data_IF_830822417247
#
_entry.id   IF_830822417247
#
_cell.length_a   1.000
_cell.length_b   1.000
_cell.length_c   1.000
_cell.angle_alpha   90.00
_cell.angle_beta   90.00
_cell.angle_gamma   90.00
#
_symmetry.space_group_name_H-M   'P 1'
#
loop_
_entity.id
_entity.type
_entity.pdbx_description
1 polymer ?
#
# COMPACT_ATOMS: atom_id res chain seq x y z
N UNK A 1 56.62 25.47 -37.48
CA UNK A 1 55.30 26.11 -36.26
C UNK A 1 55.47 24.90 -35.53
N UNK A 2 56.30 25.03 -34.50
CA UNK A 2 55.84 26.16 -33.04
C UNK A 2 54.63 26.16 -32.42
N UNK A 3 54.39 25.73 -31.00
CA UNK A 3 55.02 25.54 -30.07
C UNK A 3 53.81 25.00 -29.15
N UNK A 4 54.62 23.84 -27.92
CA UNK A 4 54.33 23.53 -26.59
C UNK A 4 53.79 24.67 -25.97
N UNK A 5 52.46 25.24 -25.55
CA UNK A 5 52.60 26.10 -24.78
C UNK A 5 53.04 25.76 -23.00
N UNK A 6 53.70 26.56 -22.32
CA UNK A 6 53.42 26.34 -21.04
C UNK A 6 52.98 27.94 -20.68
N UNK A 7 52.82 27.47 -19.29
CA UNK A 7 52.33 29.11 -18.82
C UNK A 7 51.69 28.49 -17.41
N UNK A 8 52.60 28.90 -16.12
CA UNK A 8 52.87 29.45 -15.03
C UNK A 8 51.42 30.67 -14.64
N UNK A 9 50.85 30.85 -13.52
CA UNK A 9 50.47 31.76 -12.74
C UNK A 9 50.42 30.62 -11.41
N UNK A 10 50.06 31.84 -10.37
CA UNK A 10 50.91 32.70 -9.77
C UNK A 10 50.75 32.71 -8.54
N UNK A 11 51.91 33.04 -7.64
CA UNK A 11 51.87 32.90 -5.63
C UNK A 11 51.24 34.17 -5.51
N UNK A 12 50.57 34.31 -4.26
CA UNK A 12 50.19 35.50 -3.67
C UNK A 12 50.48 34.77 -2.04
N UNK A 13 51.39 35.70 -1.04
CA UNK A 13 50.80 35.36 0.12
C UNK A 13 49.57 36.83 0.73
N UNK A 14 48.98 36.52 1.66
CA UNK A 14 49.73 36.66 3.16
C UNK A 14 48.53 36.65 3.88
N UNK A 15 48.47 36.05 5.38
CA UNK A 15 49.15 36.59 6.14
C UNK A 15 48.62 35.26 7.68
N UNK A 16 50.45 35.13 8.23
CA UNK A 16 50.39 34.50 9.77
C UNK A 16 49.94 35.33 10.51
N UNK A 17 49.10 34.69 11.69
CA UNK A 17 50.14 35.22 13.43
C UNK A 17 48.72 34.69 14.23
N UNK A 18 49.48 33.99 14.80
CA UNK A 18 50.45 33.70 16.03
C UNK A 18 49.84 32.66 16.72
N UNK A 19 50.75 31.62 17.26
CA UNK A 19 51.23 30.89 18.62
C UNK A 19 50.23 30.65 19.50
N UNK A 20 49.65 29.25 19.71
CA UNK A 20 50.38 28.74 21.10
C UNK A 20 49.93 27.45 21.30
N UNK A 21 51.51 27.09 21.11
CA UNK A 21 51.83 25.48 21.55
C UNK A 21 51.65 24.92 23.12
N UNK A 22 51.00 24.41 23.67
CA UNK A 22 51.59 23.54 24.27
C UNK A 22 51.28 21.64 24.14
N UNK A 23 52.28 21.06 23.92
CA UNK A 23 52.51 20.01 24.09
C UNK A 23 52.60 19.07 24.92
N UNK A 24 51.86 18.02 25.13
CA UNK A 24 51.96 16.72 25.93
C UNK A 24 51.25 15.42 25.62
N UNK A 25 52.10 14.59 25.26
CA UNK A 25 51.86 13.41 25.10
C UNK A 25 51.37 12.35 26.11
N UNK A 26 50.60 11.39 25.33
CA UNK A 26 50.22 10.37 24.98
C UNK A 26 49.41 9.35 25.08
N UNK A 27 49.24 8.54 24.38
CA UNK A 27 48.44 7.11 23.86
C UNK A 27 47.06 7.50 22.95
N UNK A 28 47.63 7.21 21.44
CA UNK A 28 47.03 6.99 20.67
C UNK A 28 45.49 6.21 20.83
N UNK A 29 44.07 6.74 20.73
CA UNK A 29 43.10 5.78 19.86
C UNK A 29 42.76 6.23 18.92
N UNK A 30 42.99 4.98 17.78
CA UNK A 30 42.48 5.23 16.56
C UNK A 30 41.13 5.44 16.90
N UNK A 31 40.29 5.89 16.17
CA UNK A 31 39.19 6.03 16.44
C UNK A 31 38.72 5.19 15.07
N UNK A 32 38.67 3.64 15.12
CA UNK A 32 37.53 3.50 14.37
C UNK A 32 36.72 3.49 14.10
N UNK A 33 36.25 4.36 13.23
CA UNK A 33 34.82 4.56 12.65
C UNK A 33 34.25 2.91 12.09
N UNK A 34 33.35 2.42 13.42
CA UNK A 34 32.49 1.07 12.83
C UNK A 34 31.48 2.14 12.14
N UNK A 35 31.66 2.35 10.83
CA UNK A 35 30.25 2.31 9.82
C UNK A 35 29.54 0.49 9.84
N UNK A 36 28.77 0.58 10.87
CA UNK A 36 27.69 -0.59 10.98
C UNK A 36 26.50 0.06 10.35
N UNK A 37 26.42 -1.33 8.86
CA UNK A 37 24.64 -1.21 8.39
C UNK A 37 23.60 -0.85 9.33
N UNK A 38 23.56 0.43 10.24
CA UNK A 38 22.07 0.69 10.45
C UNK A 38 21.36 1.36 9.07
N UNK A 39 19.84 0.02 8.90
CA UNK A 39 19.31 0.35 7.87
C UNK A 39 18.37 1.90 8.31
N UNK A 40 18.84 2.72 7.56
CA UNK A 40 18.35 4.45 7.53
C UNK A 40 17.34 4.59 8.23
N UNK A 41 16.97 5.52 9.19
CA UNK A 41 15.88 5.44 9.44
C UNK A 41 14.92 5.83 8.66
N UNK A 42 13.51 6.04 8.65
CA UNK A 42 12.31 6.22 7.46
C UNK A 42 12.18 7.40 7.36
N UNK A 43 13.03 8.20 6.34
CA UNK A 43 13.53 9.22 6.38
C UNK A 43 13.47 9.69 4.91
N UNK A 44 13.01 9.30 4.37
CA UNK A 44 12.29 10.02 2.98
C UNK A 44 11.49 9.07 2.26
N UNK A 45 10.53 9.79 2.23
CA UNK A 45 8.65 9.54 1.93
C UNK A 45 8.83 9.32 0.10
N UNK A 46 9.81 8.03 -0.82
CA UNK A 46 9.73 8.25 -2.10
C UNK A 46 8.27 7.38 -2.76
N UNK A 47 7.47 8.47 -3.52
CA UNK A 47 6.50 7.97 -3.85
C UNK A 47 7.03 7.82 -5.14
N UNK A 48 6.26 6.24 -6.14
CA UNK A 48 6.49 5.96 -7.20
C UNK A 48 5.69 6.62 -8.02
N UNK A 49 5.65 6.77 -9.33
CA UNK A 49 4.53 6.89 -10.14
C UNK A 49 4.12 5.99 -11.00
N UNK A 50 5.02 4.60 -10.85
CA UNK A 50 4.93 3.58 -11.42
C UNK A 50 4.67 2.34 -10.74
N UNK A 51 3.59 1.29 -11.04
CA UNK A 51 3.39 0.57 -10.28
C UNK A 51 4.71 -0.50 -9.93
N UNK A 52 4.85 -1.18 -8.49
CA UNK A 52 5.98 -2.04 -8.69
C UNK A 52 6.44 -3.47 -9.79
N UNK A 53 7.41 -3.67 -9.88
CA UNK A 53 7.25 -4.78 -11.01
C UNK A 53 6.89 -6.51 -10.64
N UNK A 54 6.94 -6.59 -9.16
CA UNK A 54 5.97 -7.49 -8.32
C UNK A 54 4.74 -7.82 -8.43
N UNK A 55 3.92 -6.40 -8.23
CA UNK A 55 2.69 -5.71 -8.09
C UNK A 55 1.88 -5.92 -9.60
N UNK A 56 2.73 -5.48 -10.68
CA UNK A 56 1.98 -5.04 -11.90
C UNK A 56 1.50 -6.54 -12.32
N UNK A 57 0.41 -6.34 -12.65
CA UNK A 57 -0.47 -7.21 -13.59
C UNK A 57 -1.77 -7.88 -13.12
N UNK A 58 -2.31 -8.84 -13.00
CA UNK A 58 -3.78 -9.44 -12.87
C UNK A 58 -3.85 -10.22 -11.73
N UNK A 59 -4.72 -10.03 -10.57
CA UNK A 59 -4.81 -10.50 -9.56
C UNK A 59 -6.23 -10.98 -9.20
N UNK A 60 -6.22 -12.18 -9.03
CA UNK A 60 -7.63 -13.21 -8.24
C UNK A 60 -7.69 -13.41 -7.05
N UNK A 61 -8.85 -12.65 -6.53
CA UNK A 61 -9.82 -12.72 -5.12
C UNK A 61 -10.61 -13.90 -5.48
N UNK A 62 -11.37 -14.10 -4.24
CA UNK A 62 -12.65 -14.84 -4.34
C UNK A 62 -13.33 -14.16 -4.34
N UNK A 63 -13.49 -13.08 -4.48
CA UNK A 63 -14.71 -12.13 -4.62
C UNK A 63 -14.72 -11.02 -5.46
N UNK A 64 -13.31 -10.52 -6.01
CA UNK A 64 -13.11 -9.68 -6.82
C UNK A 64 -11.73 -10.14 -8.12
N UNK A 65 -11.26 -9.24 -9.15
CA UNK A 65 -10.28 -9.15 -9.97
C UNK A 65 -9.68 -7.85 -9.81
N UNK A 66 -8.72 -7.54 -9.61
CA UNK A 66 -7.88 -6.56 -9.70
C UNK A 66 -6.63 -6.43 -10.70
N UNK A 67 -6.45 -5.07 -11.43
CA UNK A 67 -5.44 -4.96 -12.14
C UNK A 67 -4.49 -3.88 -11.50
N UNK A 68 -3.53 -4.00 -11.82
CA UNK A 68 -2.14 -3.09 -11.75
C UNK A 68 -1.52 -2.76 -12.78
N UNK A 69 -1.51 -1.69 -13.71
CA UNK A 69 -0.98 -1.59 -14.77
C UNK A 69 -0.30 -0.23 -14.59
N UNK A 70 0.86 -0.27 -15.67
CA UNK A 70 1.89 0.55 -15.93
C UNK A 70 0.97 2.30 -16.19
N UNK A 71 1.44 3.19 -15.74
CA UNK A 71 0.65 4.49 -15.59
C UNK A 71 -0.17 4.65 -14.55
N UNK A 72 -0.30 3.94 -13.49
CA UNK A 72 -1.27 4.24 -12.27
C UNK A 72 -2.57 3.68 -12.92
N UNK A 73 -2.71 3.35 -13.88
CA UNK A 73 -4.18 2.22 -13.91
C UNK A 73 -4.59 0.98 -13.23
N UNK A 74 -5.38 1.64 -12.37
CA UNK A 74 -5.94 0.79 -11.93
C UNK A 74 -7.67 0.37 -11.78
N UNK A 75 -7.87 -1.14 -11.80
CA UNK A 75 -9.18 -1.49 -12.22
C UNK A 75 -9.56 -2.27 -11.30
N UNK A 76 -10.42 -2.41 -10.52
CA UNK A 76 -11.27 -3.49 -9.61
C UNK A 76 -12.48 -3.81 -10.15
N UNK A 77 -12.99 -5.16 -10.30
CA UNK A 77 -14.09 -5.61 -10.43
C UNK A 77 -14.33 -6.95 -9.26
N UNK A 78 -15.68 -6.50 -9.26
CA UNK A 78 -16.44 -6.97 -7.85
C UNK A 78 -17.76 -8.27 -8.27
N UNK A 79 -17.40 -9.53 -7.85
CA UNK A 79 -17.66 -11.30 -8.52
C UNK A 79 -18.78 -10.66 -7.50
N UNK A 80 -20.11 -10.28 -8.15
CA UNK A 80 -21.29 -10.06 -7.03
C UNK A 80 -21.66 -11.51 -7.48
N UNK A 81 -22.90 -11.83 -5.97
CA UNK A 81 -23.91 -13.04 -6.16
C UNK A 81 -23.67 -13.92 -6.98
N UNK A 82 -23.33 -15.57 -6.21
CA UNK A 82 -23.19 -16.78 -6.90
C UNK A 82 -22.16 -16.69 -7.94
N UNK A 83 -20.88 -15.20 -7.92
CA UNK A 83 -20.47 -14.93 -9.53
C UNK A 83 -20.87 -15.43 -10.61
N UNK A 84 -22.25 -14.88 -10.57
CA UNK A 84 -22.77 -15.12 -12.19
C UNK A 84 -22.35 -14.01 -13.03
N UNK A 85 -22.17 -12.66 -12.52
CA UNK A 85 -21.20 -11.88 -13.07
C UNK A 85 -20.64 -10.81 -12.61
N UNK A 86 -19.60 -9.81 -13.53
CA UNK A 86 -18.28 -9.18 -12.64
C UNK A 86 -18.72 -7.70 -13.25
N UNK A 87 -18.78 -7.36 -11.82
CA UNK A 87 -19.64 -5.77 -12.01
C UNK A 87 -18.11 -4.80 -11.57
N UNK A 88 -18.43 -3.51 -12.76
CA UNK A 88 -17.50 -2.61 -13.17
C UNK A 88 -17.13 -1.81 -11.94
N UNK A 89 -16.83 -2.23 -10.74
CA UNK A 89 -16.91 -0.99 -9.41
C UNK A 89 -15.74 0.12 -9.94
N UNK A 90 -14.39 -0.14 -10.53
CA UNK A 90 -13.81 1.14 -10.10
C UNK A 90 -12.51 0.87 -11.72
N UNK A 91 -12.20 1.57 -12.81
CA UNK A 91 -11.59 1.26 -13.71
C UNK A 91 -11.43 2.79 -14.20
N UNK A 92 -10.35 2.88 -14.95
CA UNK A 92 -9.94 4.45 -15.75
C UNK A 92 -10.56 4.09 -16.60
N UNK A 93 -10.89 5.98 -16.75
CA UNK A 93 -11.28 6.73 -17.99
C UNK A 93 -11.31 5.39 -19.35
N UNK A 94 -9.95 5.36 -19.44
CA UNK A 94 -9.66 4.90 -20.78
C UNK A 94 -10.22 3.28 -21.03
N UNK A 95 -10.25 2.84 -20.59
CA UNK A 95 -11.57 1.48 -20.77
C UNK A 95 -12.19 1.66 -21.51
N UNK A 96 -13.11 2.99 -21.72
CA UNK A 96 -14.21 2.61 -22.47
C UNK A 96 -13.85 2.80 -23.81
N UNK A 97 -12.37 3.48 -23.99
CA UNK A 97 -11.95 3.54 -25.52
C UNK A 97 -11.47 2.09 -26.28
N UNK A 98 -11.19 1.23 -25.18
CA UNK A 98 -11.35 -0.21 -25.10
C UNK A 98 -12.42 -0.96 -26.00
N UNK A 99 -13.30 -0.76 -24.52
CA UNK A 99 -14.59 -1.28 -24.80
C UNK A 99 -15.74 -0.71 -23.88
N UNK A 100 -16.44 -0.02 -24.80
CA UNK A 100 -17.70 0.31 -23.96
C UNK A 100 -18.80 -0.60 -23.08
N UNK A 101 -18.88 0.04 -21.93
CA UNK A 101 -19.23 -0.83 -21.38
C UNK A 101 -20.44 0.04 -20.31
N UNK A 102 -22.04 -0.31 -20.63
CA UNK A 102 -23.31 0.25 -20.40
C UNK A 102 -23.54 0.20 -18.74
N UNK A 103 -23.18 -0.72 -18.00
CA UNK A 103 -23.66 -1.46 -16.88
C UNK A 103 -22.55 -1.52 -15.68
N UNK A 104 -22.77 -0.58 -14.43
CA UNK A 104 -22.63 -0.74 -13.55
C UNK A 104 -23.81 -0.94 -12.22
N UNK A 105 -23.83 -1.51 -11.60
CA UNK A 105 -24.24 -2.19 -10.23
C UNK A 105 -23.96 -1.86 -8.99
N UNK A 106 -23.24 -1.48 -8.76
CA UNK A 106 -22.68 -1.07 -7.13
C UNK A 106 -23.21 0.01 -6.64
N UNK A 107 -23.08 1.40 -7.06
CA UNK A 107 -23.93 2.59 -6.65
C UNK A 107 -23.76 3.57 -7.56
N UNK A 108 -23.28 4.09 -8.89
CA UNK A 108 -23.91 4.95 -10.07
C UNK A 108 -23.52 4.32 -11.89
N UNK A 109 -24.13 4.73 -12.35
CA UNK A 109 -24.08 4.52 -13.63
C UNK A 109 -22.51 4.01 -14.22
N UNK A 110 -21.23 5.24 -14.33
CA UNK A 110 -19.96 4.99 -14.06
C UNK A 110 -19.38 4.22 -13.22
N UNK A 111 -18.32 4.26 -13.34
CA UNK A 111 -17.21 3.07 -12.88
C UNK A 111 -16.90 4.35 -11.47
N UNK A 112 -16.14 3.76 -10.38
CA UNK A 112 -15.46 4.79 -9.56
C UNK A 112 -13.85 5.23 -10.12
N UNK A 113 -13.27 6.51 -10.11
CA UNK A 113 -12.00 6.90 -10.86
C UNK A 113 -11.33 6.88 -9.64
N UNK A 114 -10.57 5.80 -9.26
CA UNK A 114 -9.57 5.30 -8.15
C UNK A 114 -7.72 5.55 -8.43
N UNK A 115 -7.42 6.16 -7.68
CA UNK A 115 -5.74 6.63 -8.88
C UNK A 115 -4.77 5.89 -7.02
N UNK A 116 -4.34 5.78 -7.44
CA UNK A 116 -3.25 4.71 -6.28
C UNK A 116 -1.57 4.89 -6.69
N UNK A 117 -1.11 5.53 -5.52
CA UNK A 117 0.56 5.71 -5.99
C UNK A 117 1.00 4.80 -4.95
N UNK A 118 2.04 4.38 -5.18
CA UNK A 118 2.71 2.58 -4.82
C UNK A 118 4.08 3.74 -3.86
N UNK A 119 4.45 2.60 -3.39
CA UNK A 119 5.87 3.11 -2.23
C UNK A 119 6.18 1.75 -1.53
N UNK A 120 7.69 1.53 -2.21
CA UNK A 120 8.41 -0.12 -1.42
C UNK A 120 8.26 0.19 -0.08
N UNK A 121 8.01 -0.24 0.41
CA UNK A 121 8.37 -0.47 2.15
C UNK A 121 9.76 -1.61 2.69
N UNK A 122 9.87 -3.10 2.09
CA UNK A 122 10.78 -3.61 2.17
C UNK A 122 10.69 -4.28 0.89
N UNK A 123 11.64 -5.17 0.08
CA UNK A 123 11.79 -5.58 -1.04
C UNK A 123 13.05 -6.34 -1.02
N UNK A 124 12.80 -7.89 -1.26
CA UNK A 124 13.75 -9.34 -0.81
C UNK A 124 14.76 -8.98 -2.09
N UNK A 125 16.14 -9.41 -1.95
CA UNK A 125 16.93 -9.45 -3.24
C UNK A 125 16.93 -10.14 -3.95
N UNK A 126 15.83 -11.57 -3.89
CA UNK A 126 15.59 -12.08 -4.84
C UNK A 126 14.16 -12.12 -5.83
N UNK A 127 14.02 -10.34 -5.54
CA UNK A 127 12.32 -10.17 -6.40
C UNK A 127 11.24 -10.62 -6.40
N UNK A 128 11.19 -11.68 -5.42
CA UNK A 128 10.06 -12.79 -5.23
C UNK A 128 8.83 -12.22 -4.50
N UNK A 129 9.49 -11.67 -3.14
CA UNK A 129 8.59 -10.90 -2.16
C UNK A 129 8.99 -10.17 -1.53
N UNK A 130 7.92 -9.12 -1.28
CA UNK A 130 8.27 -7.70 -1.24
C UNK A 130 6.70 -6.91 -0.22
N UNK A 131 6.77 -5.59 0.14
CA UNK A 131 6.13 -5.33 1.10
C UNK A 131 5.73 -4.30 0.36
N UNK A 132 4.57 -3.57 0.05
CA UNK A 132 4.05 -2.12 -0.63
C UNK A 132 3.00 -1.50 0.62
N UNK A 133 3.14 -0.15 0.69
CA UNK A 133 2.25 0.81 0.76
C UNK A 133 1.39 1.34 -0.68
N UNK A 134 -0.09 1.00 -0.82
CA UNK A 134 -0.80 2.07 -1.82
C UNK A 134 -1.28 3.06 -0.99
N UNK A 135 -0.53 4.30 -2.15
CA UNK A 135 -1.37 5.25 -1.73
C UNK A 135 -3.03 5.66 -2.46
N UNK A 136 -4.17 5.53 -1.58
CA UNK A 136 -5.46 5.61 -2.88
C UNK A 136 -6.38 6.29 -2.48
N UNK A 137 -6.07 7.09 -3.30
CA UNK A 137 -7.16 8.25 -3.46
C UNK A 137 -8.60 7.38 -4.11
N UNK A 138 -8.87 7.64 -2.28
CA UNK A 138 -10.96 7.45 -3.15
C UNK A 138 -11.68 9.14 -3.75
N UNK A 139 -12.38 9.30 -4.81
CA UNK A 139 -13.21 10.31 -5.17
C UNK A 139 -14.16 10.72 -4.15
N UNK A 140 -14.30 10.43 -2.97
CA UNK A 140 -14.94 11.17 -1.77
C UNK A 140 -14.13 11.66 -0.81
N UNK A 141 -12.85 11.13 -0.55
CA UNK A 141 -12.15 11.02 0.21
C UNK A 141 -10.91 12.37 0.60
N UNK A 142 -11.02 12.84 1.37
CA UNK A 142 -9.75 14.23 1.14
C UNK A 142 -8.50 13.89 1.15
N UNK A 143 -7.88 13.51 1.80
CA UNK A 143 -6.68 12.53 2.06
C UNK A 143 -6.41 11.37 1.42
N UNK A 144 -5.56 10.99 0.96
CA UNK A 144 -5.43 9.26 0.23
C UNK A 144 -5.37 8.85 1.86
N UNK A 145 -5.62 7.20 1.56
CA UNK A 145 -5.69 6.12 2.18
C UNK A 145 -4.71 5.44 1.91
N UNK A 146 -3.67 4.96 2.99
CA UNK A 146 -2.40 4.16 3.18
C UNK A 146 -2.86 2.46 3.34
N UNK A 147 -3.03 1.90 2.48
CA UNK A 147 -2.95 0.62 2.50
C UNK A 147 -1.75 -0.38 2.30
N UNK A 148 -1.55 -1.30 3.43
CA UNK A 148 -0.51 -2.00 3.12
C UNK A 148 -0.17 -3.33 2.91
N UNK A 149 0.32 -3.91 2.11
CA UNK A 149 0.13 -5.07 1.06
C UNK A 149 1.82 -5.53 1.18
N UNK A 150 1.84 -7.21 1.27
CA UNK A 150 2.62 -8.24 0.62
C UNK A 150 2.59 -9.02 -0.05
N UNK A 151 3.45 -9.22 -1.00
CA UNK A 151 3.71 -10.41 -2.08
C UNK A 151 4.68 -11.19 -1.45
N UNK A 152 4.05 -12.67 -2.01
CA UNK A 152 5.02 -13.75 -1.90
C UNK A 152 4.78 -14.49 -2.70
N UNK A 153 5.78 -14.94 -3.57
CA UNK A 153 5.56 -15.99 -4.35
C UNK A 153 4.02 -16.07 -5.75
N UNK A 154 3.76 -14.53 -6.16
CA UNK A 154 2.81 -14.30 -6.75
C UNK A 154 1.32 -14.22 -5.62
N UNK A 155 1.41 -14.08 -4.45
CA UNK A 155 0.21 -14.15 -3.48
C UNK A 155 0.58 -12.81 -3.07
N UNK A 156 -0.97 -12.35 -2.71
CA UNK A 156 -0.83 -10.73 -2.03
C UNK A 156 -1.38 -11.37 -0.53
N UNK A 157 -0.93 -10.74 0.04
CA UNK A 157 -1.16 -10.81 1.84
C UNK A 157 -1.68 -9.75 2.52
N UNK A 158 -2.81 -9.82 3.22
CA UNK A 158 -3.19 -8.45 3.75
C UNK A 158 -2.98 -8.63 5.66
N UNK A 159 -2.12 -9.60 6.32
CA UNK A 159 -1.91 -9.80 7.77
C UNK A 159 -0.75 -10.47 7.50
N UNK A 160 0.66 -9.78 7.69
CA UNK A 160 2.00 -10.13 7.97
C UNK A 160 2.80 -9.39 8.84
N UNK A 161 4.11 -9.50 8.97
CA UNK A 161 5.26 -8.65 9.46
C UNK A 161 6.26 -8.70 9.00
N UNK A 162 7.10 -7.33 9.26
CA UNK A 162 8.43 -7.50 8.59
C UNK A 162 9.06 -7.56 10.37
N UNK A 163 10.51 -8.44 10.09
CA UNK A 163 11.31 -8.76 10.69
C UNK A 163 12.46 -7.25 10.43
N UNK A 164 12.83 -6.66 11.80
CA UNK A 164 13.07 -5.75 11.97
C UNK A 164 14.89 -6.51 12.32
N UNK A 165 16.02 -5.61 12.13
CA UNK A 165 17.58 -5.63 12.26
C UNK A 165 17.26 -5.84 14.07
N UNK A 166 16.38 -6.39 15.00
CA UNK A 166 16.60 -5.91 16.38
C UNK A 166 17.78 -6.42 17.23
N UNK A 167 18.42 -5.53 18.14
CA UNK A 167 19.47 -5.64 18.83
C UNK A 167 18.70 -6.21 20.03
N UNK A 168 18.95 -7.44 20.08
CA UNK A 168 19.44 -8.27 21.42
C UNK A 168 20.59 -7.94 22.78
N UNK A 169 20.38 -6.96 23.22
CA UNK A 169 21.10 -7.21 24.00
C UNK A 169 20.98 -8.16 25.32
N UNK A 170 22.16 -9.59 25.26
CA UNK A 170 21.93 -10.26 26.33
C UNK A 170 22.86 -10.03 27.32
N UNK A 171 22.05 -9.73 28.59
CA UNK A 171 22.83 -9.08 29.81
C UNK A 171 23.10 -10.81 30.97
N UNK A 172 23.53 -11.48 29.78
CA UNK A 172 25.06 -12.51 30.61
C UNK A 172 25.76 -11.76 31.36
N UNK A 173 25.84 -11.66 32.50
CA UNK A 173 27.54 -11.12 32.93
C UNK A 173 28.51 -12.10 32.53
N UNK A 174 29.16 -12.05 31.69
CA UNK A 174 30.40 -12.18 30.81
C UNK A 174 29.83 -12.66 29.48
N UNK A 175 30.30 -11.74 28.50
CA UNK A 175 30.12 -11.72 27.25
C UNK A 175 30.72 -13.05 26.58
N UNK A 176 29.33 -13.53 25.56
CA UNK A 176 29.38 -14.26 24.38
C UNK A 176 28.29 -13.89 23.79
N UNK A 177 28.77 -13.58 22.42
CA UNK A 177 27.63 -13.49 21.69
C UNK A 177 27.48 -14.79 20.79
N UNK A 178 26.34 -15.16 21.29
CA UNK A 178 25.93 -16.58 20.83
C UNK A 178 25.33 -15.97 19.54
N UNK A 179 25.75 -16.87 18.48
CA UNK A 179 25.78 -16.88 17.55
C UNK A 179 24.22 -16.67 16.79
N UNK A 180 24.03 -15.41 16.54
CA UNK A 180 22.23 -15.28 16.34
C UNK A 180 21.96 -16.20 15.64
N UNK A 181 20.88 -16.93 15.05
CA UNK A 181 19.80 -17.62 14.35
C UNK A 181 19.58 -16.51 13.61
N UNK A 182 19.38 -17.48 12.07
CA UNK A 182 18.46 -16.17 11.12
C UNK A 182 17.05 -16.15 11.20
N UNK A 183 16.53 -16.88 12.17
CA UNK A 183 15.31 -16.56 12.71
C UNK A 183 15.08 -15.61 14.02
N UNK A 184 16.33 -15.09 14.86
CA UNK A 184 15.96 -15.02 15.34
C UNK A 184 15.72 -13.07 15.60
N UNK A 185 15.08 -12.01 16.08
CA UNK A 185 14.36 -10.75 15.79
C UNK A 185 13.42 -10.50 16.73
N UNK A 186 12.76 -9.23 16.15
CA UNK A 186 11.37 -8.72 15.85
C UNK A 186 10.79 -8.49 14.98
N UNK A 187 9.76 -9.49 14.95
CA UNK A 187 9.03 -9.44 13.38
C UNK A 187 7.92 -8.22 13.86
N UNK A 188 7.92 -7.34 13.19
CA UNK A 188 6.93 -5.99 13.80
C UNK A 188 5.78 -5.82 12.74
N UNK A 189 4.88 -6.25 12.98
CA UNK A 189 3.28 -5.40 12.47
C UNK A 189 3.63 -4.68 11.31
N UNK A 190 3.00 -5.75 10.22
CA UNK A 190 3.75 -4.03 8.79
C UNK A 190 1.65 -4.08 8.00
N UNK A 191 0.96 -4.40 8.71
CA UNK A 191 -0.34 -4.69 8.09
C UNK A 191 -1.56 -3.84 9.16
N UNK A 192 -2.51 -3.27 8.46
CA UNK A 192 -3.77 -3.37 9.36
C UNK A 192 -5.06 -2.87 9.04
N UNK A 193 -5.15 -3.15 7.94
CA UNK A 193 -6.13 -3.23 6.63
C UNK A 193 -6.76 -4.75 6.43
N UNK A 194 -8.00 -4.66 6.32
CA UNK A 194 -8.84 -5.80 5.38
C UNK A 194 -8.90 -6.55 4.31
N UNK A 195 -8.55 -5.33 3.28
CA UNK A 195 -8.55 -5.13 2.13
C UNK A 195 -8.20 -3.93 1.19
N UNK A 196 -8.15 -4.65 -0.17
CA UNK A 196 -8.00 -3.39 -0.97
C UNK A 196 -9.25 -2.72 -1.81
N UNK A 197 -9.89 -2.19 -1.63
CA UNK A 197 -11.64 -1.90 -1.60
C UNK A 197 -12.02 -0.76 -2.23
N UNK A 198 -13.16 -0.38 -2.69
CA UNK A 198 -13.61 0.67 -3.46
C UNK A 198 -13.59 2.04 -2.27
N UNK A 199 -14.30 1.44 -1.51
CA UNK A 199 -14.16 2.73 -0.66
C UNK A 199 -13.51 2.73 0.81
N UNK A 200 -12.86 3.70 2.12
CA UNK A 200 -11.86 3.98 2.27
C UNK A 200 -12.11 1.51 3.43
N UNK A 201 -11.20 1.09 3.91
CA UNK A 201 -11.00 0.44 4.77
C UNK A 201 -11.06 0.27 6.06
N UNK A 202 -11.82 -0.82 6.42
CA UNK A 202 -11.44 -0.53 8.12
C UNK A 202 -10.57 -0.72 8.59
N UNK A 203 -9.80 -0.29 9.33
CA UNK A 203 -8.24 -0.41 9.88
C UNK A 203 -8.72 -1.32 11.10
N UNK A 204 -7.26 -2.53 11.42
CA UNK A 204 -7.71 -2.70 12.77
C UNK A 204 -7.31 -1.99 14.12
N UNK A 205 -8.24 -2.20 14.87
CA UNK A 205 -8.02 -1.46 16.25
C UNK A 205 -6.80 -2.69 17.26
N UNK A 206 -6.50 -3.74 16.79
CA UNK A 206 -5.70 -4.61 17.35
C UNK A 206 -4.22 -5.34 16.24
N UNK A 207 -3.42 -4.93 16.31
CA UNK A 207 -1.85 -5.59 15.45
C UNK A 207 -1.04 -6.42 16.40
N UNK A 208 -0.74 -7.24 16.08
CA UNK A 208 0.08 -8.53 16.68
C UNK A 208 1.74 -8.30 16.15
N UNK A 209 2.67 -8.52 16.73
CA UNK A 209 4.01 -8.61 16.81
C UNK A 209 4.85 -9.93 17.66
N UNK A 210 5.50 -9.95 17.00
CA UNK A 210 6.09 -11.09 18.07
C UNK A 210 7.40 -11.12 17.97
N UNK A 211 8.47 -11.92 19.34
CA UNK A 211 9.92 -11.02 19.45
C UNK A 211 9.98 -13.05 19.40
N UNK A 212 11.36 -13.13 18.42
CA UNK A 212 11.96 -14.72 18.55
C UNK A 212 13.10 -14.30 19.36
N UNK A 213 12.87 -15.31 20.49
CA UNK A 213 14.50 -15.22 21.58
C UNK A 213 15.18 -15.73 21.46
N UNK A 214 15.31 -16.45 20.47
CA UNK A 214 16.52 -17.89 20.62
C UNK A 214 15.82 -19.41 20.91
N UNK A 215 16.35 -20.27 20.90
CA UNK A 215 15.84 -21.35 20.90
C UNK A 215 14.49 -21.91 20.79
N UNK A 216 13.64 -21.70 19.48
CA UNK A 216 12.31 -21.68 19.47
C UNK A 216 11.25 -21.20 20.41
N UNK A 217 11.68 -19.74 21.13
CA UNK A 217 10.78 -19.23 21.58
C UNK A 217 10.10 -18.06 21.10
N UNK A 218 8.98 -18.00 21.25
CA UNK A 218 8.32 -17.03 20.30
C UNK A 218 7.56 -15.91 21.31
N UNK A 219 7.72 -15.22 21.53
CA UNK A 219 6.91 -14.13 22.38
C UNK A 219 6.01 -13.08 21.55
N UNK A 220 4.66 -12.88 21.91
CA UNK A 220 3.37 -12.63 21.07
C UNK A 220 3.06 -11.21 21.78
N UNK A 221 3.26 -9.95 21.05
CA UNK A 221 2.95 -9.21 21.51
C UNK A 221 2.06 -7.98 20.89
N UNK A 222 1.00 -7.72 21.14
CA UNK A 222 0.04 -6.80 21.22
C UNK A 222 0.41 -5.39 21.10
N UNK A 223 -0.54 -4.84 19.86
CA UNK A 223 -0.14 -3.54 20.17
C UNK A 223 -1.64 -3.21 19.77
N UNK A 224 -2.05 -1.83 20.31
CA UNK A 224 -3.65 -1.08 20.49
C UNK A 224 -3.56 0.00 19.99
N UNK A 225 -4.51 0.07 18.66
CA UNK A 225 -4.48 1.72 18.06
C UNK A 225 -4.90 2.74 18.71
N UNK A 226 -3.79 3.71 18.86
CA UNK A 226 -3.30 5.04 19.91
C UNK A 226 -3.73 6.37 19.23
N UNK A 227 -4.24 7.45 19.68
CA UNK A 227 -4.32 8.44 19.66
C UNK A 227 -3.16 9.55 19.72
N UNK A 228 -2.45 8.65 20.45
CA UNK A 228 -0.86 9.35 20.86
C UNK A 228 0.07 9.51 19.64
N UNK A 229 0.64 10.28 19.72
CA UNK A 229 2.00 10.98 18.48
C UNK A 229 3.31 10.26 18.75
N UNK A 230 3.34 9.27 17.69
CA UNK A 230 4.56 8.81 16.84
C UNK A 230 5.78 9.34 17.64
N UNK A 231 6.61 8.27 18.44
CA UNK A 231 7.42 8.61 19.34
C UNK A 231 8.59 7.17 19.11
N UNK A 232 9.90 7.38 19.38
CA UNK A 232 10.82 6.33 18.94
C UNK A 232 11.29 5.89 20.31
N UNK A 233 10.23 5.96 21.50
CA UNK A 233 10.66 5.14 22.57
C UNK A 233 10.25 3.50 22.38
N UNK A 234 11.29 3.10 23.31
CA UNK A 234 11.32 1.74 23.53
C UNK A 234 10.90 0.88 24.56
N UNK A 235 9.72 -0.30 24.53
CA UNK A 235 9.27 -1.12 25.78
C UNK A 235 9.99 -2.50 26.05
N UNK A 236 9.87 -2.63 27.30
CA UNK A 236 10.66 -3.76 27.30
C UNK A 236 9.46 -5.01 28.26
N UNK A 237 10.17 -6.12 28.10
CA UNK A 237 9.93 -7.52 29.18
C UNK A 237 10.58 -8.28 29.69
N UNK A 238 10.52 -8.93 30.51
CA UNK A 238 11.21 -10.04 30.70
C UNK A 238 10.71 -11.60 31.02
N UNK A 239 11.26 -12.20 30.80
CA UNK A 239 11.23 -13.75 30.76
C UNK A 239 12.73 -14.19 31.51
N UNK A 240 12.07 -14.53 32.58
CA UNK A 240 13.46 -15.21 33.46
C UNK A 240 14.39 -13.95 33.89
N UNK A 241 15.85 -14.43 33.81
CA UNK A 241 17.04 -13.39 33.73
C UNK A 241 17.20 -12.29 32.03
N UNK A 242 16.50 -12.67 31.04
CA UNK A 242 16.13 -12.49 30.13
C UNK A 242 15.54 -10.92 30.05
N UNK A 243 16.04 -9.89 29.59
CA UNK A 243 15.21 -8.63 29.41
C UNK A 243 15.52 -8.71 27.89
N UNK A 244 13.87 -8.75 27.32
CA UNK A 244 13.89 -7.62 25.84
C UNK A 244 13.20 -6.60 25.53
N UNK A 245 13.82 -5.77 24.56
CA UNK A 245 13.05 -4.55 24.05
C UNK A 245 12.92 -4.44 22.70
N UNK A 246 11.60 -3.63 22.44
CA UNK A 246 10.74 -3.88 21.22
C UNK A 246 10.38 -1.63 21.48
N UNK A 247 10.35 -1.85 19.79
CA UNK A 247 9.26 -0.45 19.80
C UNK A 247 8.00 -0.47 20.40
N UNK A 248 7.93 0.60 21.77
CA UNK A 248 6.72 1.03 22.18
C UNK A 248 5.83 1.34 21.14
N UNK A 249 5.51 2.15 19.79
CA UNK A 249 5.04 3.18 18.93
C UNK A 249 5.54 2.25 17.55
N UNK A 250 4.15 1.40 16.54
CA UNK A 250 4.05 1.15 15.65
C UNK A 250 3.77 2.31 14.64
N UNK A 251 4.24 2.91 13.53
CA UNK A 251 3.10 3.18 12.48
C UNK A 251 3.20 2.26 11.52
N UNK A 252 1.82 2.53 10.79
CA UNK A 252 1.21 1.37 10.27
C UNK A 252 0.60 2.67 9.00
N UNK A 253 0.73 2.54 8.25
CA UNK A 253 -0.07 3.66 7.13
C UNK A 253 -0.14 4.72 8.00
N UNK A 254 -1.29 5.63 8.14
CA UNK A 254 -1.65 7.19 8.75
C UNK A 254 -1.82 6.54 10.36
N UNK A 255 -1.40 5.17 10.33
CA UNK A 255 -2.03 4.49 12.06
C UNK A 255 -0.90 4.50 12.93
N UNK A 256 -0.88 4.56 14.51
CA UNK A 256 -0.14 5.02 15.43
C UNK A 256 -1.10 3.86 16.40
N UNK A 257 0.45 2.82 16.66
CA UNK A 257 0.02 1.66 17.46
C UNK A 257 0.96 1.49 18.68
N UNK A 258 0.06 1.35 19.53
CA UNK A 258 1.66 1.18 21.27
C UNK A 258 0.60 -0.30 21.83
N UNK A 259 1.86 -0.75 22.37
CA UNK A 259 1.93 -2.00 23.18
C UNK A 259 1.97 -1.74 24.87
N UNK A 260 2.15 -0.45 25.20
CA UNK A 260 1.91 -0.23 26.66
C UNK A 260 1.14 0.79 27.06
N UNK A 261 0.66 0.86 27.95
CA UNK A 261 -0.40 2.31 28.17
C UNK A 261 0.08 2.92 28.98
N UNK A 262 -0.56 4.56 28.34
CA UNK A 262 0.00 5.88 29.08
C UNK A 262 1.86 5.76 29.24
N UNK A 263 2.65 6.38 30.14
CA UNK A 263 3.62 6.08 30.29
C UNK A 263 4.57 5.15 30.39
N UNK A 264 4.22 4.12 30.37
CA UNK A 264 4.84 2.77 30.70
C UNK A 264 5.55 2.85 29.86
N UNK A 265 6.60 2.10 30.53
CA UNK A 265 7.99 1.33 29.29
C UNK A 265 7.58 0.09 29.52
N UNK A 266 7.26 -0.86 30.50
CA UNK A 266 7.28 -2.42 30.65
C UNK A 266 5.64 -3.08 29.96
N UNK A 267 6.02 -4.16 29.46
CA UNK A 267 5.01 -4.86 28.65
C UNK A 267 4.30 -6.12 29.77
N UNK A 268 3.66 -6.17 30.54
CA UNK A 268 3.54 -6.75 31.05
C UNK A 268 2.12 -8.38 30.76
N UNK A 269 2.50 -9.45 31.29
CA UNK A 269 1.77 -10.91 30.76
C UNK A 269 2.36 -10.91 29.73
N UNK A 270 3.22 -10.68 29.69
CA UNK A 270 3.60 -12.06 27.75
C UNK A 270 3.51 -13.09 27.45
N UNK A 271 2.91 -12.82 26.25
CA UNK A 271 2.21 -14.80 26.16
C UNK A 271 3.95 -15.06 25.25
N UNK A 272 4.40 -16.13 25.85
CA UNK A 272 5.33 -17.31 25.43
C UNK A 272 4.80 -18.67 24.53
N UNK A 273 5.39 -18.76 23.55
CA UNK A 273 5.06 -19.74 22.84
C UNK A 273 5.97 -20.13 22.47
N UNK A 274 6.19 -22.06 21.43
CA UNK A 274 7.00 -22.44 20.84
C UNK A 274 6.87 -22.14 19.14
N UNK A 275 5.53 -21.35 19.15
CA UNK A 275 4.98 -21.31 17.33
C UNK A 275 4.41 -19.81 17.49
N UNK A 276 3.82 -19.49 15.72
CA UNK A 276 3.19 -18.54 15.54
C UNK A 276 1.74 -18.81 16.06
N UNK A 277 0.32 -18.37 16.15
CA UNK A 277 -0.95 -18.71 16.45
C UNK A 277 -1.49 -19.20 15.17
N UNK A 278 -1.02 -18.30 13.88
CA UNK A 278 -1.12 -19.19 12.67
C UNK A 278 -0.27 -19.38 11.33
N UNK A 279 -0.86 -20.60 10.65
CA UNK A 279 -0.15 -21.00 9.54
C UNK A 279 0.66 -19.62 9.13
N UNK A 280 2.11 -19.73 8.75
CA UNK A 280 2.97 -18.45 8.58
C UNK A 280 3.37 -19.30 6.93
N UNK A 281 3.40 -17.93 6.11
CA UNK A 281 4.27 -18.19 4.33
C UNK A 281 5.44 -17.10 5.09
N UNK A 282 6.43 -17.91 4.44
CA UNK A 282 7.96 -17.03 4.91
C UNK A 282 8.35 -16.63 3.33
N UNK A 283 8.77 -15.44 3.03
CA UNK A 283 9.94 -14.94 2.01
C UNK A 283 11.27 -16.01 2.00
N UNK A 284 11.81 -16.29 1.15
CA UNK A 284 12.86 -16.91 0.90
C UNK A 284 14.51 -16.08 1.97
N UNK A 285 14.07 -15.00 2.18
CA UNK A 285 15.16 -14.84 3.27
C UNK A 285 14.55 -14.36 4.90
N UNK A 286 13.74 -15.29 5.16
CA UNK A 286 13.02 -14.80 5.99
C UNK A 286 12.44 -13.48 6.95
N UNK A 287 12.89 -12.76 6.56
CA UNK A 287 12.53 -11.18 6.22
C UNK A 287 11.28 -10.87 6.41
N UNK A 288 10.43 -11.30 5.61
CA UNK A 288 8.60 -11.36 5.46
C UNK A 288 8.16 -12.46 6.08
N UNK A 289 7.24 -12.22 6.91
CA UNK A 289 6.01 -13.18 7.34
C UNK A 289 4.52 -13.30 7.37
N UNK A 290 3.91 -14.04 6.32
CA UNK A 290 2.79 -13.45 6.17
C UNK A 290 1.99 -14.64 6.69
N UNK A 291 0.19 -14.25 7.04
CA UNK A 291 -0.68 -15.22 7.84
C UNK A 291 -1.65 -15.15 7.15
N UNK A 292 -2.23 -16.34 7.50
CA UNK A 292 -3.99 -16.71 6.13
C UNK A 292 -3.65 -17.22 5.13
N UNK A 293 -4.80 -17.51 4.21
CA UNK A 293 -4.79 -17.58 3.61
C UNK A 293 -4.43 -16.56 2.37
N UNK A 294 -4.14 -16.16 0.93
CA UNK A 294 -3.62 -15.09 0.06
C UNK A 294 -5.18 -14.35 -0.05
N UNK A 295 -4.73 -13.04 0.05
CA UNK A 295 -6.17 -12.50 -0.25
C UNK A 295 -5.90 -12.16 -1.74
N UNK A 296 -5.23 -12.20 -2.78
CA UNK A 296 -5.05 -12.06 -4.33
C UNK A 296 -4.22 -13.76 -4.64
N UNK A 297 -4.41 -13.82 -5.96
CA UNK A 297 -3.27 -14.87 -6.21
C UNK A 297 -2.72 -14.33 -8.11
N UNK A 298 -1.53 -14.32 -8.10
CA UNK A 298 -1.71 -13.49 -9.46
C UNK A 298 -1.81 -14.78 -10.58
N UNK A 299 -2.75 -13.96 -11.77
CA UNK A 299 -2.93 -14.47 -12.69
C UNK A 299 -1.71 -14.84 -13.32
N UNK A 300 -2.09 -15.92 -13.94
CA UNK A 300 -0.38 -16.26 -14.82
C UNK A 300 -0.45 -15.72 -15.99
N UNK A 301 0.28 -14.82 -16.52
CA UNK A 301 0.73 -13.99 -17.87
C UNK A 301 1.63 -15.07 -18.89
N UNK A 302 0.72 -14.32 -19.92
CA UNK A 302 2.07 -15.46 -21.12
C UNK A 302 2.44 -14.07 -21.08
N UNK A 303 3.54 -14.43 -20.96
CA UNK A 303 4.97 -13.96 -21.43
C UNK A 303 4.45 -12.39 -22.48
N UNK A 304 5.34 -11.61 -21.56
CA UNK A 304 5.48 -10.26 -22.52
C UNK A 304 4.24 -9.46 -22.81
N UNK A 305 3.08 -9.49 -22.28
CA UNK A 305 2.13 -8.17 -21.91
C UNK A 305 2.34 -7.48 -21.86
N UNK A 306 2.43 -6.16 -23.17
CA UNK A 306 1.87 -4.57 -23.10
C UNK A 306 1.14 -4.40 -22.24
N UNK A 307 0.66 -3.44 -21.26
CA UNK A 307 -0.09 -2.61 -20.54
C UNK A 307 -1.51 -2.73 -21.29
N UNK A 308 -1.40 -2.57 -22.61
CA UNK A 308 -2.86 -2.29 -23.41
C UNK A 308 -3.03 -3.78 -23.60
N UNK A 309 -2.62 -5.18 -23.79
CA UNK A 309 -3.26 -6.05 -23.65
C UNK A 309 -3.49 -6.73 -22.33
N UNK A 310 -2.84 -6.36 -21.24
CA UNK A 310 -3.22 -6.91 -19.62
C UNK A 310 -4.56 -6.33 -19.80
N UNK A 311 -4.80 -5.00 -19.97
CA UNK A 311 -6.22 -4.22 -19.83
C UNK A 311 -6.72 -4.90 -20.86
N UNK A 312 -6.83 -5.33 -22.02
CA UNK A 312 -7.38 -6.00 -22.91
C UNK A 312 -8.10 -7.52 -22.21
N UNK A 313 -7.17 -7.99 -22.05
CA UNK A 313 -7.48 -9.07 -21.51
C UNK A 313 -7.86 -9.49 -20.20
N UNK A 314 -7.81 -8.28 -19.59
CA UNK A 314 -8.46 -8.05 -18.16
C UNK A 314 -10.29 -8.25 -18.45
N UNK A 315 -10.36 -7.00 -20.05
CA UNK A 315 -11.72 -6.38 -20.12
C UNK A 315 -12.58 -7.78 -20.65
N UNK A 316 -11.74 -8.60 -21.70
CA UNK A 316 -12.30 -10.33 -22.33
C UNK A 316 -12.72 -11.23 -20.94
N UNK A 317 -11.16 -11.91 -20.02
CA UNK A 317 -11.77 -12.30 -18.57
C UNK A 317 -13.06 -11.67 -18.55
N UNK A 318 -13.37 -10.46 -17.91
CA UNK A 318 -14.84 -10.09 -17.31
C UNK A 318 -15.88 -10.25 -18.46
N UNK A 319 -15.59 -9.95 -19.75
CA UNK A 319 -16.93 -10.04 -20.87
C UNK A 319 -17.34 -11.49 -20.94
N UNK A 320 -15.93 -12.64 -20.69
CA UNK A 320 -16.55 -13.84 -20.51
C UNK A 320 -17.23 -14.60 -19.63
N UNK A 321 -16.87 -13.69 -18.52
CA UNK A 321 -18.08 -14.94 -17.57
C UNK A 321 -19.27 -13.54 -17.34
N UNK A 322 -19.44 -12.23 -17.35
CA UNK A 322 -20.04 -11.95 -18.13
C UNK A 322 -21.25 -12.44 -19.03
N UNK A 323 -20.74 -12.92 -20.15
CA UNK A 323 -21.98 -13.84 -21.03
C UNK A 323 -22.89 -14.74 -20.47
N UNK A 324 -23.02 -15.71 -19.31
CA UNK A 324 -23.48 -15.93 -18.45
C UNK A 324 -25.03 -15.11 -17.94
N UNK A 325 -25.21 -13.42 -18.25
CA UNK A 325 -25.97 -13.53 -17.80
C UNK A 325 -27.35 -13.36 -18.95
N UNK A 326 -28.23 -13.33 -18.20
CA UNK A 326 -29.35 -12.61 -19.18
C UNK A 326 -29.25 -11.90 -19.85
N UNK A 327 -29.60 -11.75 -20.84
CA UNK A 327 -29.53 -10.80 -21.76
C UNK A 327 -30.76 -9.33 -20.71
N UNK A 328 -30.53 -7.79 -20.78
CA UNK A 328 -31.63 -6.89 -20.47
C UNK A 328 -32.68 -7.72 -20.68
N UNK A 329 -33.92 -7.84 -19.90
CA UNK A 329 -35.51 -8.03 -19.96
C UNK A 329 -35.46 -6.45 -21.22
N UNK A 330 -36.00 -6.77 -22.34
CA UNK A 330 -36.52 -6.14 -23.10
C UNK A 330 -37.49 -4.55 -23.00
N UNK A 331 -37.23 -3.50 -22.91
CA UNK A 331 -37.99 -2.12 -22.20
C UNK A 331 -39.67 -2.91 -22.27
N UNK A 332 -40.32 -2.62 -21.62
CA UNK A 332 -41.52 -2.88 -21.94
C UNK A 332 -42.32 -2.23 -23.16
N UNK A 333 -41.74 -0.98 -23.66
CA UNK A 333 -42.01 -0.13 -24.96
C UNK A 333 -40.63 0.15 -25.56
N UNK A 334 -40.47 0.01 -26.95
CA UNK A 334 -39.59 -0.11 -27.37
C UNK A 334 -38.97 1.14 -27.46
N UNK A 335 -37.49 1.81 -27.21
CA UNK A 335 -37.40 3.14 -27.27
C UNK A 335 -37.99 3.84 -28.41
N UNK A 336 -39.11 4.55 -28.18
CA UNK A 336 -39.59 5.61 -29.21
C UNK A 336 -39.21 7.19 -28.76
N UNK A 337 -38.35 7.62 -30.14
CA UNK A 337 -38.41 8.75 -30.29
C UNK A 337 -39.28 9.82 -29.48
N UNK A 338 -39.18 10.36 -29.28
CA UNK A 338 -40.54 11.10 -27.99
C UNK A 338 -41.08 11.91 -29.97
N UNK A 339 -41.98 11.41 -30.49
CA UNK A 339 -42.83 12.43 -31.55
C UNK A 339 -43.36 13.54 -30.85
N UNK A 340 -42.63 14.54 -30.81
CA UNK A 340 -42.98 16.03 -30.90
C UNK A 340 -44.10 16.43 -31.71
N UNK A 341 -45.26 16.28 -31.32
CA UNK A 341 -46.36 16.58 -32.51
C UNK A 341 -46.53 18.71 -32.35
N UNK A 342 -45.41 18.91 -32.46
CA UNK A 342 -45.19 20.36 -32.29
C UNK A 342 -46.38 21.06 -32.96
N UNK A 343 -46.75 20.89 -34.26
CA UNK A 343 -47.72 20.90 -35.22
C UNK A 343 -49.08 21.13 -34.53
N UNK A 344 -49.37 19.89 -33.44
CA UNK A 344 -50.84 19.55 -33.08
C UNK A 344 -50.87 20.40 -31.94
N UNK A 345 -49.68 21.10 -31.39
CA UNK A 345 -49.31 21.37 -29.55
C UNK A 345 -49.23 22.79 -30.30
N UNK A 346 -49.24 23.68 -31.63
CA UNK A 346 -49.25 24.71 -31.35
C UNK A 346 -50.73 25.03 -32.25
N UNK A 347 -51.13 24.33 -32.74
CA UNK A 347 -52.65 24.14 -33.26
C UNK A 347 -53.73 24.41 -31.80
N UNK A 348 -53.43 23.17 -31.13
CA UNK A 348 -54.33 23.45 -29.45
C UNK A 348 -53.85 24.69 -28.79
N UNK A 349 -52.87 24.97 -28.70
CA UNK A 349 -52.14 26.71 -28.14
C UNK A 349 -52.94 27.63 -29.02
N UNK A 350 -53.57 27.73 -30.14
CA UNK A 350 -54.16 28.28 -31.21
C UNK A 350 -55.79 28.67 -30.71
N UNK A 351 -55.95 27.54 -30.35
CA UNK A 351 -57.85 27.48 -30.55
C UNK A 351 -58.09 27.10 -28.52
N UNK A 352 -56.83 27.19 -27.76
CA UNK A 352 -57.05 27.48 -26.53
C UNK A 352 -57.91 28.37 -25.65
N UNK A 353 -59.02 28.21 -25.11
CA UNK A 353 -59.62 29.96 -24.73
C UNK A 353 -58.45 30.10 -23.47
N UNK A 354 -57.65 29.36 -22.54
CA UNK A 354 -57.27 29.61 -21.61
C UNK A 354 -55.76 30.31 -21.61
N UNK A 355 -54.91 29.79 -22.62
CA UNK A 355 -53.83 30.64 -23.08
C UNK A 355 -54.09 31.97 -24.37
N UNK A 356 -55.27 32.36 -24.70
CA UNK A 356 -55.16 33.15 -25.71
C UNK A 356 -54.29 34.60 -25.07
N UNK A 357 -54.95 34.79 -23.88
CA UNK A 357 -54.63 35.87 -23.39
C UNK A 357 -52.84 35.89 -23.27
N UNK A 358 -52.03 34.83 -23.25
CA UNK A 358 -50.76 35.34 -23.43
C UNK A 358 -49.94 35.89 -24.24
N UNK A 359 -50.92 35.32 -25.91
CA UNK A 359 -50.29 35.74 -27.24
C UNK A 359 -50.33 37.41 -27.72
N UNK A 360 -51.54 37.80 -26.56
CA UNK A 360 -51.21 39.59 -26.83
C UNK A 360 -50.62 40.38 -26.06
N UNK A 361 -49.35 39.52 -25.07
CA UNK A 361 -48.61 40.18 -24.34
C UNK A 361 -47.55 40.25 -25.22
N UNK A 362 -47.29 39.25 -26.24
CA UNK A 362 -46.02 39.63 -26.78
C UNK A 362 -46.01 40.30 -28.88
N UNK A 363 -47.16 40.82 -28.59
CA UNK A 363 -47.16 41.84 -30.06
C UNK A 363 -46.72 43.12 -29.91
N UNK A 364 -46.12 43.47 -28.42
CA UNK A 364 -45.76 44.88 -28.43
C UNK A 364 -44.23 44.99 -27.95
N UNK A 365 -43.38 43.88 -28.49
CA UNK A 365 -42.29 44.00 -27.99
C UNK A 365 -40.91 43.85 -29.91
#
# INVERSE_FOLDING_TARGET
MKRRVFLLISTVLSFASLNAQTTRSSQGIVSVRNEADSLPPVTERVLFENVPELLQGIWQGADRLVMFSNKNEFALVLRVFYQWYNDRAAEPASFSEIKSRDRNNTTKSPAEDIQIQYRTIVENPSKNAGVYELSIKYPHEKDPVLVPICIIDGKIYMDFLIKDSAQVTDLRKGGELSEKSDSDGFYRAASNANGIMISSPIFKKEVISYFMGGEGEVYRIRYWLSEMDYSYAKASFTDGDKVFSVDKYLRIGSSVYQCTTGRSSKIRNIQKSTKFDKNAAYDSDGGIVAFGEPYLVKVPEGEDRTALETSAYFLDSVGENNKRRHPAPKPLFPPTFPKYRWKEITELELYNPSTWNKRNLDIHK
#
